data_IF_549121673400
#
_entry.id   IF_549121673400
#
_cell.length_a   1.000
_cell.length_b   1.000
_cell.length_c   1.000
_cell.angle_alpha   90.00
_cell.angle_beta   90.00
_cell.angle_gamma   90.00
#
_symmetry.space_group_name_H-M   'P 1'
#
loop_
_entity.id
_entity.type
_entity.pdbx_description
1 polymer ?
#
# COMPACT_ATOMS: atom_id res chain seq x y z
N UNK A 1 -3.28 7.23 19.63
CA UNK A 1 -4.23 6.57 20.27
C UNK A 1 -5.94 7.41 19.89
N UNK A 2 -6.41 6.18 18.99
CA UNK A 2 -7.84 6.78 19.15
C UNK A 2 -9.04 6.43 19.98
N UNK A 3 -8.92 7.81 20.98
CA UNK A 3 -9.99 7.34 21.85
C UNK A 3 -11.42 6.95 21.20
N UNK A 4 -11.77 5.99 22.45
CA UNK A 4 -13.43 5.39 21.94
C UNK A 4 -14.53 6.58 21.59
N UNK A 5 -13.95 7.83 21.83
CA UNK A 5 -14.92 9.06 22.05
C UNK A 5 -14.88 10.06 20.57
N UNK A 6 -13.77 9.70 20.22
CA UNK A 6 -13.30 11.11 19.25
C UNK A 6 -14.48 10.25 17.89
N UNK A 7 -14.66 12.07 17.37
CA UNK A 7 -15.47 11.46 16.29
C UNK A 7 -14.89 11.03 14.84
N UNK A 8 -15.41 10.10 14.22
CA UNK A 8 -14.41 9.33 13.22
C UNK A 8 -14.24 10.02 12.40
N UNK A 9 -14.56 10.85 12.18
CA UNK A 9 -14.53 12.36 10.84
C UNK A 9 -13.17 13.05 11.17
N UNK A 10 -13.13 13.70 12.17
CA UNK A 10 -12.11 14.45 12.95
C UNK A 10 -10.85 13.65 13.15
N UNK A 11 -10.91 12.10 13.64
CA UNK A 11 -9.79 11.05 13.62
C UNK A 11 -9.57 11.04 11.90
N UNK A 12 -10.16 10.94 11.15
CA UNK A 12 -9.73 10.61 9.34
C UNK A 12 -9.31 11.83 8.44
N UNK A 13 -9.98 12.81 9.30
CA UNK A 13 -9.02 14.08 8.52
C UNK A 13 -7.98 14.48 8.98
N UNK A 14 -7.93 14.58 10.52
CA UNK A 14 -6.63 14.49 10.98
C UNK A 14 -5.39 14.00 10.55
N UNK A 15 -5.50 12.78 10.18
CA UNK A 15 -4.29 11.53 10.00
C UNK A 15 -4.00 12.03 8.54
N UNK A 16 -4.80 12.19 7.58
CA UNK A 16 -5.19 12.41 5.78
C UNK A 16 -4.50 13.52 6.00
N UNK A 17 -4.36 14.87 7.24
CA UNK A 17 -3.80 16.33 7.02
C UNK A 17 -2.53 15.63 7.42
N UNK A 18 -1.89 14.78 8.19
CA UNK A 18 -0.46 14.89 8.85
C UNK A 18 0.20 13.79 7.83
N UNK A 19 -0.41 12.89 6.87
CA UNK A 19 -0.41 12.26 5.36
C UNK A 19 0.59 13.39 4.69
N UNK A 20 -0.54 14.08 4.48
CA UNK A 20 -0.54 15.26 2.92
C UNK A 20 0.96 16.10 4.01
N UNK A 21 0.78 16.65 4.80
CA UNK A 21 1.44 17.58 5.80
C UNK A 21 3.39 16.51 5.56
N UNK A 22 2.77 15.49 5.85
CA UNK A 22 4.37 14.64 5.66
C UNK A 22 4.75 14.65 4.55
N UNK A 23 4.08 14.26 3.22
CA UNK A 23 4.43 14.82 1.91
C UNK A 23 5.34 15.77 1.39
N UNK A 24 4.37 16.74 2.07
CA UNK A 24 4.84 18.18 1.60
C UNK A 24 6.20 18.33 2.64
N UNK A 25 6.12 18.11 3.94
CA UNK A 25 7.75 18.58 4.60
C UNK A 25 8.87 18.04 3.75
N UNK A 26 8.46 16.08 3.70
CA UNK A 26 9.85 15.44 2.82
C UNK A 26 10.05 16.19 1.19
N UNK A 27 8.79 17.06 0.71
CA UNK A 27 9.26 17.74 -0.71
C UNK A 27 9.83 19.17 -0.35
N UNK A 28 10.00 19.41 0.25
CA UNK A 28 10.70 20.88 0.85
C UNK A 28 12.15 20.57 1.15
N UNK A 29 12.13 19.42 2.00
CA UNK A 29 13.59 18.85 2.31
C UNK A 29 13.59 17.38 2.18
N UNK A 30 14.09 17.00 1.43
CA UNK A 30 14.16 15.39 1.14
C UNK A 30 14.94 14.55 2.58
N UNK A 31 15.63 15.33 2.89
CA UNK A 31 16.37 14.28 4.12
C UNK A 31 15.70 13.89 5.41
N UNK A 32 14.63 14.87 5.52
CA UNK A 32 13.61 14.79 6.72
C UNK A 32 12.89 13.76 6.80
N UNK A 33 13.13 12.76 5.21
CA UNK A 33 12.71 11.57 5.45
C UNK A 33 13.45 10.43 6.13
N UNK A 34 14.86 10.28 6.29
CA UNK A 34 15.59 9.59 7.14
C UNK A 34 15.28 9.96 8.44
N UNK A 35 14.75 10.56 9.14
CA UNK A 35 13.96 11.44 10.60
C UNK A 35 13.07 10.51 10.63
N UNK A 36 12.12 10.73 9.77
CA UNK A 36 10.31 10.61 9.97
C UNK A 36 10.41 8.91 10.20
N UNK A 37 10.62 8.04 9.51
CA UNK A 37 11.13 6.69 9.01
C UNK A 37 11.31 6.22 10.61
N UNK A 38 12.33 6.43 10.56
CA UNK A 38 13.13 5.88 12.32
C UNK A 38 11.91 6.09 13.51
N UNK A 39 11.24 7.38 13.65
CA UNK A 39 10.49 7.80 14.23
C UNK A 39 8.90 7.51 14.44
N UNK A 40 9.00 7.07 12.96
CA UNK A 40 7.71 6.63 12.99
C UNK A 40 7.30 4.76 13.07
N UNK A 41 8.75 4.16 13.09
CA UNK A 41 9.18 2.74 13.49
C UNK A 41 9.52 2.68 15.23
N UNK A 42 10.11 3.60 16.23
CA UNK A 42 9.88 4.01 17.30
C UNK A 42 8.19 3.90 17.87
N UNK A 43 7.37 4.32 17.61
CA UNK A 43 5.78 5.60 17.66
C UNK A 43 5.28 3.70 17.18
N UNK A 44 5.58 3.50 16.45
CA UNK A 44 4.76 1.64 16.24
C UNK A 44 5.01 0.66 17.40
N UNK A 45 6.52 0.65 17.96
CA UNK A 45 6.66 0.11 18.31
C UNK A 45 6.59 -0.33 19.60
N UNK A 46 6.44 1.20 20.67
CA UNK A 46 6.71 1.68 21.43
C UNK A 46 4.79 1.30 22.20
N UNK A 47 4.11 1.64 20.63
CA UNK A 47 2.50 1.55 21.26
C UNK A 47 2.00 0.21 21.10
N UNK A 48 2.58 -1.15 20.44
CA UNK A 48 2.54 -2.06 20.15
C UNK A 48 3.21 -2.97 22.18
N UNK A 49 4.05 -2.38 22.27
CA UNK A 49 4.79 -3.01 23.67
C UNK A 49 3.35 -2.58 24.66
N UNK A 50 3.29 -1.12 24.50
CA UNK A 50 2.46 -0.37 25.92
C UNK A 50 1.35 -0.70 25.75
N UNK A 51 0.27 -1.29 24.68
CA UNK A 51 -0.73 -1.69 24.76
C UNK A 51 -0.91 -3.43 24.04
N UNK A 52 0.57 -4.08 24.74
CA UNK A 52 0.42 -5.56 24.42
C UNK A 52 -0.62 -6.19 23.41
N UNK A 53 -0.49 -5.47 22.29
CA UNK A 53 -1.04 -5.63 20.97
C UNK A 53 -2.47 -6.13 21.20
N UNK A 54 -3.14 -5.38 22.25
CA UNK A 54 -4.58 -5.73 22.38
C UNK A 54 -5.45 -5.36 21.28
N UNK A 55 -5.38 -4.07 20.57
CA UNK A 55 -6.30 -3.96 19.29
C UNK A 55 -5.74 -3.98 18.11
N UNK A 56 -4.75 -5.40 17.79
CA UNK A 56 -3.80 -5.75 16.40
C UNK A 56 -2.83 -4.67 16.34
N UNK A 57 -2.49 -3.61 17.15
CA UNK A 57 -1.45 -2.57 16.71
C UNK A 57 -0.23 -3.42 15.85
N UNK A 58 0.24 -4.54 16.26
CA UNK A 58 1.62 -5.04 15.42
C UNK A 58 0.85 -5.61 14.10
N UNK A 59 -0.50 -5.57 13.77
CA UNK A 59 -0.99 -5.86 11.97
C UNK A 59 -0.80 -4.55 11.29
N UNK A 60 -1.31 -3.43 12.41
CA UNK A 60 -1.66 -2.29 12.44
C UNK A 60 -0.27 -1.36 11.55
N UNK A 61 0.72 -1.94 12.66
CA UNK A 61 2.04 -1.20 12.38
C UNK A 61 3.10 -1.83 10.84
N UNK A 62 2.45 -3.30 10.73
CA UNK A 62 3.03 -4.06 9.97
C UNK A 62 2.11 -3.62 8.14
N UNK A 63 0.91 -3.10 8.34
CA UNK A 63 0.15 -2.83 7.36
C UNK A 63 0.65 -1.08 6.74
N UNK A 64 1.48 -0.17 7.75
CA UNK A 64 1.72 0.92 7.60
C UNK A 64 2.84 0.95 7.23
N UNK A 65 3.99 -0.04 7.36
CA UNK A 65 5.18 -0.18 6.69
C UNK A 65 4.96 -0.92 5.45
N UNK A 66 4.57 -1.20 5.23
CA UNK A 66 4.05 -2.12 3.94
C UNK A 66 3.74 -0.96 2.70
N UNK A 67 2.58 -0.34 3.35
CA UNK A 67 2.19 0.82 2.72
C UNK A 67 3.11 2.43 1.89
N UNK A 68 4.17 2.05 2.92
CA UNK A 68 5.33 3.01 3.22
C UNK A 68 6.51 3.09 2.51
N UNK A 69 6.62 1.45 2.37
CA UNK A 69 7.78 0.98 1.89
C UNK A 69 8.48 1.73 0.51
N UNK A 70 7.36 2.06 -0.12
CA UNK A 70 7.86 2.76 -1.85
C UNK A 70 8.25 4.23 -1.86
N UNK A 71 7.08 5.23 -0.73
CA UNK A 71 7.21 6.49 -0.45
C UNK A 71 8.42 6.20 0.37
N UNK A 72 9.01 5.84 1.36
CA UNK A 72 10.27 6.05 2.17
C UNK A 72 11.29 5.70 1.40
N UNK A 73 11.18 5.01 0.70
CA UNK A 73 12.49 3.98 -0.48
C UNK A 73 12.66 5.46 -2.22
N UNK A 74 11.41 5.82 -2.14
CA UNK A 74 11.30 6.51 -3.31
C UNK A 74 12.04 8.39 -2.72
N UNK A 75 12.28 8.48 -1.37
CA UNK A 75 12.36 9.51 -1.14
C UNK A 75 13.86 9.76 0.13
N UNK A 76 14.10 8.25 0.29
CA UNK A 76 16.03 7.60 0.77
C UNK A 76 15.68 7.87 2.01
N UNK A 77 14.57 7.81 2.28
CA UNK A 77 14.29 7.31 3.96
C UNK A 77 14.60 6.29 4.33
N UNK A 78 14.66 4.95 3.43
CA UNK A 78 15.10 4.05 3.99
C UNK A 78 17.12 3.72 4.46
N UNK A 79 16.70 3.14 5.25
CA UNK A 79 18.33 2.82 5.55
C UNK A 79 18.64 1.52 4.85
N UNK A 80 17.87 0.36 4.57
CA UNK A 80 18.57 -0.84 3.88
C UNK A 80 17.60 -1.04 2.82
N UNK A 81 17.78 -1.53 1.87
CA UNK A 81 16.74 -1.88 0.69
C UNK A 81 15.35 -2.73 1.21
N UNK A 82 16.05 -3.60 2.11
CA UNK A 82 14.85 -4.23 2.96
C UNK A 82 14.13 -3.80 4.17
N UNK A 83 14.31 -3.03 4.54
CA UNK A 83 13.66 -1.76 5.62
C UNK A 83 12.16 -2.35 5.81
N UNK A 84 11.62 -1.69 5.10
CA UNK A 84 10.25 -2.82 5.27
C UNK A 84 9.60 -3.87 5.53
N UNK A 85 10.43 -4.61 4.65
CA UNK A 85 9.93 -5.72 5.04
C UNK A 85 10.48 -6.41 6.55
N UNK A 86 12.20 -6.05 6.79
CA UNK A 86 12.83 -6.55 8.25
C UNK A 86 11.15 -5.65 9.15
N UNK A 87 10.97 -4.70 9.30
CA UNK A 87 9.97 -4.33 10.27
C UNK A 87 8.72 -4.74 10.36
N UNK A 88 8.15 -5.06 9.34
CA UNK A 88 6.84 -6.06 8.72
C UNK A 88 7.31 -7.40 9.64
N UNK A 89 8.52 -8.15 9.33
CA UNK A 89 8.87 -8.99 10.20
C UNK A 89 8.86 -8.98 11.91
N UNK A 90 9.68 -7.97 12.36
CA UNK A 90 9.49 -7.68 13.77
C UNK A 90 8.33 -7.14 14.17
N UNK A 91 7.64 -6.13 13.70
CA UNK A 91 6.62 -6.17 14.51
C UNK A 91 5.15 -7.26 14.64
N UNK A 92 5.39 -7.94 13.54
CA UNK A 92 4.69 -9.17 13.85
C UNK A 92 4.93 -9.95 14.56
N UNK A 93 6.20 -10.66 14.58
CA UNK A 93 7.01 -11.35 15.88
C UNK A 93 6.44 -10.36 17.25
N UNK A 94 7.03 -9.31 17.22
CA UNK A 94 6.69 -8.74 18.72
C UNK A 94 5.09 -9.04 18.98
N UNK A 95 4.21 -8.54 18.14
CA UNK A 95 2.62 -9.28 18.21
C UNK A 95 2.75 -10.62 18.76
N UNK A 96 3.03 -11.68 17.97
CA UNK A 96 2.95 -13.07 18.24
C UNK A 96 4.03 -13.23 19.77
N UNK A 97 4.50 -12.27 20.28
CA UNK A 97 4.85 -12.68 21.43
C UNK A 97 3.82 -12.18 22.80
N UNK A 98 3.29 -11.21 22.03
CA UNK A 98 1.26 -10.97 23.08
C UNK A 98 0.36 -12.24 22.87
N UNK A 99 0.10 -11.97 21.76
CA UNK A 99 -0.94 -12.88 21.60
C UNK A 99 -0.62 -14.07 20.90
N UNK A 100 0.41 -14.64 21.01
CA UNK A 100 0.75 -16.09 20.29
C UNK A 100 0.26 -16.08 18.76
N UNK A 101 0.37 -17.46 18.16
CA UNK A 101 0.31 -17.94 17.03
C UNK A 101 -0.67 -19.28 17.39
N UNK A 102 -1.38 -19.37 16.38
CA UNK A 102 -2.79 -20.51 16.10
C UNK A 102 -2.19 -22.23 16.25
N UNK A 103 -2.47 -22.78 16.76
CA UNK A 103 -1.70 -24.40 16.58
C UNK A 103 -2.10 -24.79 15.29
N UNK A 104 -3.07 -24.16 14.43
CA UNK A 104 -3.26 -24.90 13.01
C UNK A 104 -2.17 -23.63 11.94
N UNK A 105 -1.07 -23.08 12.48
CA UNK A 105 -0.22 -22.19 11.66
C UNK A 105 0.86 -23.77 10.98
N UNK A 106 0.86 -25.28 11.25
CA UNK A 106 1.84 -25.70 11.18
C UNK A 106 2.76 -25.58 9.35
N UNK A 107 1.67 -25.61 8.44
CA UNK A 107 2.05 -25.52 7.24
C UNK A 107 3.19 -24.23 6.80
N UNK A 108 2.58 -23.29 7.57
CA UNK A 108 3.73 -21.85 7.59
C UNK A 108 5.06 -22.25 8.08
N UNK A 109 4.79 -23.04 9.08
CA UNK A 109 6.41 -23.38 9.85
C UNK A 109 7.14 -23.68 8.64
N UNK A 110 6.41 -24.97 8.18
CA UNK A 110 6.67 -25.85 7.33
C UNK A 110 7.62 -25.67 6.02
N UNK A 111 6.96 -24.38 5.50
CA UNK A 111 6.93 -23.41 4.63
C UNK A 111 8.38 -22.46 4.97
N UNK A 112 8.39 -21.99 6.35
CA UNK A 112 9.71 -21.15 6.81
C UNK A 112 11.09 -22.35 6.43
N UNK A 113 10.55 -23.43 7.31
CA UNK A 113 11.71 -24.51 7.54
C UNK A 113 12.21 -24.80 5.77
N UNK A 114 11.53 -25.07 4.77
CA UNK A 114 12.23 -25.14 3.59
C UNK A 114 12.97 -24.18 3.03
N UNK A 115 12.79 -22.65 3.21
CA UNK A 115 13.66 -21.91 2.86
C UNK A 115 14.91 -22.09 3.61
N UNK A 116 15.10 -22.94 4.58
CA UNK A 116 16.76 -22.99 5.17
C UNK A 116 17.82 -23.99 4.09
N UNK A 117 17.18 -25.10 3.25
CA UNK A 117 17.91 -25.21 2.59
C UNK A 117 18.44 -24.49 1.65
N UNK A 118 17.99 -23.99 1.25
CA UNK A 118 18.13 -23.27 0.12
C UNK A 118 19.27 -22.16 0.56
N UNK A 119 19.26 -21.30 1.58
CA UNK A 119 19.94 -20.88 2.19
C UNK A 119 21.44 -21.47 2.35
N UNK A 120 21.59 -22.64 2.63
CA UNK A 120 22.43 -23.57 2.79
C UNK A 120 23.60 -23.65 1.54
N UNK A 121 22.57 -24.01 0.63
CA UNK A 121 22.84 -24.10 -0.78
C UNK A 121 23.59 -22.81 -1.28
N UNK A 122 22.80 -21.57 -0.98
CA UNK A 122 23.23 -20.55 -1.63
C UNK A 122 24.72 -20.21 -1.07
N UNK A 123 24.99 -20.47 0.31
CA UNK A 123 25.87 -20.02 1.08
C UNK A 123 27.38 -21.19 0.86
N UNK A 124 26.94 -21.94 -0.04
CA UNK A 124 28.23 -23.12 -0.46
C UNK A 124 28.59 -22.60 -1.99
N UNK A 125 27.40 -22.49 -2.76
CA UNK A 125 27.60 -22.25 -4.33
C UNK A 125 28.10 -21.05 -4.86
N UNK A 126 27.88 -19.88 -3.66
CA UNK A 126 28.27 -18.10 -4.22
C UNK A 126 29.45 -18.20 -3.87
N UNK A 127 30.51 -17.54 -4.59
CA UNK A 127 31.61 -17.19 -4.43
C UNK A 127 31.73 -15.63 -3.50
N UNK A 128 32.94 -16.07 -2.42
CA UNK A 128 32.81 -14.64 -1.46
C UNK A 128 33.02 -13.65 -2.13
N UNK A 129 33.21 -13.28 -3.01
CA UNK A 129 33.47 -12.04 -3.67
C UNK A 129 32.23 -11.54 -4.49
N UNK A 130 31.32 -12.29 -4.21
CA UNK A 130 29.75 -11.50 -4.66
C UNK A 130 29.21 -10.98 -2.86
N UNK A 131 28.32 -9.84 -3.12
CA UNK A 131 28.26 -9.36 -2.28
C UNK A 131 26.95 -10.08 -1.21
N UNK A 132 27.31 -11.32 -1.02
CA UNK A 132 26.95 -12.85 -0.28
C UNK A 132 25.33 -12.50 0.40
N UNK A 133 25.72 -11.95 1.26
CA UNK A 133 24.60 -10.90 2.11
C UNK A 133 23.62 -10.45 1.79
N UNK A 134 24.04 -9.59 0.75
CA UNK A 134 22.65 -8.68 0.06
C UNK A 134 22.23 -9.58 -1.02
N UNK A 135 22.73 -10.36 -1.61
CA UNK A 135 22.11 -11.30 -2.59
C UNK A 135 21.16 -12.30 -1.93
N UNK A 136 21.45 -12.80 -0.87
CA UNK A 136 20.26 -13.61 0.22
C UNK A 136 19.68 -12.84 1.06
N UNK A 137 19.71 -11.69 1.56
CA UNK A 137 18.78 -10.73 1.86
C UNK A 137 17.48 -10.20 0.70
N UNK A 138 17.72 -10.17 -0.11
CA UNK A 138 16.98 -9.24 -1.28
C UNK A 138 16.41 -10.27 -1.41
N UNK A 139 16.41 -11.95 -1.57
CA UNK A 139 15.80 -12.89 -1.96
C UNK A 139 14.93 -13.37 -1.50
N UNK A 140 15.76 -13.68 -0.21
CA UNK A 140 14.74 -14.01 1.27
C UNK A 140 13.93 -13.08 1.97
N UNK A 141 13.93 -11.89 1.96
CA UNK A 141 13.33 -11.26 2.89
C UNK A 141 11.98 -11.21 2.60
N UNK A 142 11.17 -11.26 1.39
CA UNK A 142 10.05 -11.30 0.85
C UNK A 142 9.39 -12.66 1.03
N UNK A 143 9.92 -13.69 0.83
CA UNK A 143 9.14 -15.16 1.56
C UNK A 143 9.22 -15.56 2.62
N UNK A 144 10.06 -14.47 3.57
CA UNK A 144 10.09 -15.06 5.32
C UNK A 144 9.20 -13.75 5.68
N UNK A 145 9.06 -12.61 5.14
CA UNK A 145 8.46 -11.77 5.85
C UNK A 145 6.58 -11.95 4.83
N UNK A 146 6.73 -13.12 4.10
CA UNK A 146 5.30 -13.43 3.71
C UNK A 146 4.75 -14.56 4.65
N UNK A 147 6.00 -15.70 4.70
CA UNK A 147 5.45 -16.55 5.77
C UNK A 147 5.34 -16.14 7.58
N UNK A 148 6.01 -15.32 7.92
CA UNK A 148 6.19 -14.66 9.24
C UNK A 148 4.43 -13.79 9.21
N UNK A 149 4.21 -13.55 8.39
CA UNK A 149 2.58 -12.75 8.17
C UNK A 149 1.56 -13.88 8.17
N UNK A 150 2.04 -14.78 7.28
CA UNK A 150 1.18 -15.85 7.56
C UNK A 150 0.46 -16.76 8.55
N UNK A 151 1.95 -16.93 9.29
CA UNK A 151 1.70 -17.53 10.92
C UNK A 151 1.07 -16.45 11.95
N UNK A 152 1.31 -15.09 11.63
CA UNK A 152 0.58 -14.32 12.15
C UNK A 152 -0.70 -13.65 11.89
N UNK A 153 -1.11 -14.05 10.76
CA UNK A 153 -2.39 -13.90 10.31
C UNK A 153 -3.70 -15.21 10.03
N UNK A 154 -2.94 -16.17 10.16
CA UNK A 154 -4.22 -17.12 10.03
C UNK A 154 -4.70 -18.02 11.00
N UNK A 155 -5.93 -17.99 10.92
CA UNK A 155 -6.76 -18.47 12.20
C UNK A 155 -7.40 -17.31 13.10
N UNK A 156 -6.70 -15.98 12.61
CA UNK A 156 -6.55 -14.55 13.60
C UNK A 156 -8.11 -14.05 13.56
N UNK A 157 -9.21 -14.13 14.33
CA UNK A 157 -10.26 -13.50 14.15
C UNK A 157 -10.24 -11.96 14.79
N UNK A 158 -10.71 -11.24 13.50
CA UNK A 158 -10.29 -9.68 13.72
C UNK A 158 -11.85 -8.97 13.76
N UNK A 159 -12.07 -7.80 14.49
CA UNK A 159 -13.48 -7.21 14.84
C UNK A 159 -13.44 -6.53 13.28
N UNK A 160 -14.22 -6.43 12.74
CA UNK A 160 -14.83 -5.51 11.46
C UNK A 160 -13.85 -4.04 11.43
N UNK A 161 -13.83 -3.45 12.90
CA UNK A 161 -13.71 -2.27 13.36
C UNK A 161 -12.01 -1.88 12.70
N UNK A 162 -11.64 -2.91 14.05
CA UNK A 162 -10.06 -3.03 13.59
C UNK A 162 -9.74 -3.36 11.74
N UNK A 163 -10.08 -4.29 11.42
CA UNK A 163 -9.49 -4.60 9.85
C UNK A 163 -9.89 -3.06 8.88
N UNK A 164 -11.01 -2.46 9.33
CA UNK A 164 -10.95 -0.96 8.78
C UNK A 164 -9.99 0.08 9.12
N UNK A 165 -9.20 -0.48 10.25
CA UNK A 165 -8.37 0.07 10.99
C UNK A 165 -6.63 0.16 9.71
N UNK A 166 -6.83 -1.18 9.69
CA UNK A 166 -5.60 -1.79 9.27
C UNK A 166 -5.50 -1.24 8.10
N UNK A 167 -6.74 -1.62 7.23
CA UNK A 167 -6.87 -0.71 5.82
C UNK A 167 -6.42 0.35 5.50
N UNK A 168 -6.60 1.34 6.48
CA UNK A 168 -6.92 2.87 6.37
C UNK A 168 -5.24 3.17 7.25
N UNK A 169 -4.76 2.03 7.97
CA UNK A 169 -3.09 2.08 8.05
C UNK A 169 -2.48 2.06 6.87
N UNK A 170 -2.30 1.20 6.13
CA UNK A 170 -1.96 0.56 5.16
C UNK A 170 -2.40 1.68 3.62
N UNK A 171 -3.60 2.14 3.61
CA UNK A 171 -3.61 3.37 2.77
C UNK A 171 -3.42 5.13 3.04
N UNK A 172 -2.83 5.43 4.45
CA UNK A 172 -2.24 6.76 4.46
C UNK A 172 -0.80 6.82 3.75
N UNK A 173 -0.15 6.07 3.73
CA UNK A 173 1.15 6.50 3.56
C UNK A 173 1.17 6.25 1.76
N UNK A 174 0.17 5.52 1.47
CA UNK A 174 -0.32 5.72 -0.13
C UNK A 174 -0.36 6.68 -0.41
N UNK A 175 -1.41 7.69 0.27
CA UNK A 175 -2.16 8.79 0.34
C UNK A 175 -0.43 10.34 0.28
N UNK A 176 0.19 9.58 1.53
CA UNK A 176 1.53 10.25 1.12
C UNK A 176 2.71 10.40 -0.44
N UNK A 177 2.66 8.87 -0.77
CA UNK A 177 3.09 8.93 -2.20
C UNK A 177 2.49 9.43 -3.26
N UNK A 178 0.82 9.31 -3.32
CA UNK A 178 0.31 10.81 -4.25
C UNK A 178 0.66 11.71 -4.17
N UNK A 179 0.60 12.19 -2.75
CA UNK A 179 0.92 13.41 -2.89
C UNK A 179 2.23 13.94 -3.02
N UNK A 180 3.06 13.77 -2.56
CA UNK A 180 4.43 13.83 -2.88
C UNK A 180 4.18 13.61 -4.71
N UNK A 181 4.14 12.97 -5.23
CA UNK A 181 4.01 13.09 -6.59
C UNK A 181 3.83 14.06 -7.46
N UNK A 182 2.43 14.53 -6.84
CA UNK A 182 1.80 16.00 -7.49
C UNK A 182 2.57 16.75 -7.19
N UNK A 183 3.70 17.09 -6.03
CA UNK A 183 3.90 18.01 -5.60
C UNK A 183 5.44 18.13 -6.65
N UNK A 184 6.08 17.21 -7.04
CA UNK A 184 7.35 16.97 -7.63
C UNK A 184 7.07 17.08 -9.54
N UNK A 185 5.74 16.69 -9.67
CA UNK A 185 5.60 16.33 -11.36
C UNK A 185 4.56 17.01 -11.71
N UNK A 186 4.48 18.81 -11.55
CA UNK A 186 3.20 19.76 -11.50
C UNK A 186 2.67 19.24 -13.01
N UNK A 187 3.89 19.72 -14.32
CA UNK A 187 3.50 19.04 -15.37
C UNK A 187 3.85 18.16 -16.09
N UNK A 188 3.49 17.81 -16.70
CA UNK A 188 3.53 16.24 -17.46
C UNK A 188 3.67 16.50 -19.04
N UNK A 189 3.65 17.98 -19.34
CA UNK A 189 3.83 18.44 -20.75
C UNK A 189 5.58 18.21 -20.74
N UNK A 190 6.24 18.24 -20.35
CA UNK A 190 7.95 18.16 -20.81
C UNK A 190 8.44 16.84 -20.34
N UNK A 191 7.99 16.43 -19.77
CA UNK A 191 8.47 14.45 -19.63
C UNK A 191 8.26 13.28 -19.92
N UNK A 192 7.36 14.02 -20.88
CA UNK A 192 6.64 12.36 -21.67
C UNK A 192 7.60 12.23 -23.55
N UNK A 193 8.76 11.47 -22.58
CA UNK A 193 10.36 10.91 -23.84
C UNK A 193 10.01 9.78 -24.00
N UNK A 194 9.35 8.99 -22.86
CA UNK A 194 9.14 7.54 -23.44
C UNK A 194 8.06 6.47 -23.32
N UNK A 195 7.66 5.59 -24.52
CA UNK A 195 6.24 4.58 -24.08
C UNK A 195 6.84 3.81 -22.73
N UNK A 196 8.00 3.45 -22.82
CA UNK A 196 8.61 2.28 -22.18
C UNK A 196 8.19 2.22 -20.43
N UNK A 197 7.95 3.68 -19.91
CA UNK A 197 7.42 3.45 -18.54
C UNK A 197 8.01 5.46 -18.29
N UNK A 198 7.26 6.32 -17.86
CA UNK A 198 7.37 7.81 -17.59
C UNK A 198 7.48 7.82 -16.17
N UNK A 199 9.09 7.73 -16.23
CA UNK A 199 9.68 7.87 -15.10
C UNK A 199 9.78 9.28 -14.34
N UNK A 200 9.83 10.59 -15.01
CA UNK A 200 8.97 11.59 -15.10
C UNK A 200 8.05 11.83 -14.02
N UNK A 201 6.53 11.21 -14.43
CA UNK A 201 5.86 11.15 -13.74
C UNK A 201 5.35 10.63 -12.63
N UNK A 202 6.95 9.49 -12.23
CA UNK A 202 7.10 8.38 -10.91
C UNK A 202 7.93 9.33 -10.39
N UNK A 203 8.35 10.55 -9.94
CA UNK A 203 9.51 11.14 -9.51
C UNK A 203 10.92 10.76 -9.30
N UNK A 204 11.25 10.28 -10.63
CA UNK A 204 12.30 9.25 -11.15
C UNK A 204 12.35 8.33 -10.75
N UNK A 205 11.28 7.82 -9.96
CA UNK A 205 11.37 6.22 -9.31
C UNK A 205 10.91 5.17 -10.23
N UNK A 206 10.95 3.54 -9.86
CA UNK A 206 10.51 3.00 -10.92
C UNK A 206 8.74 2.84 -11.28
N UNK A 207 8.28 3.04 -12.36
CA UNK A 207 7.09 3.22 -12.76
C UNK A 207 6.44 1.84 -12.55
N UNK A 208 7.38 0.68 -12.53
CA UNK A 208 6.34 -0.09 -12.39
C UNK A 208 6.08 -0.19 -10.41
N UNK A 209 6.70 0.00 -9.73
CA UNK A 209 6.36 0.13 -8.02
C UNK A 209 5.60 0.95 -7.80
N UNK A 210 5.94 2.58 -8.49
CA UNK A 210 4.63 3.48 -8.12
C UNK A 210 3.21 3.05 -9.06
N UNK A 211 3.27 2.41 -10.03
CA UNK A 211 1.71 2.00 -10.53
C UNK A 211 1.17 0.78 -9.84
N UNK A 212 1.94 0.04 -9.25
CA UNK A 212 1.56 -1.07 -8.07
C UNK A 212 0.98 -0.59 -6.86
N UNK A 213 1.54 0.10 -6.12
CA UNK A 213 1.07 1.08 -5.14
C UNK A 213 -0.09 2.23 -5.30
N UNK A 214 -0.53 2.75 -5.95
CA UNK A 214 -1.19 3.44 -6.15
C UNK A 214 -2.16 2.60 -6.88
N UNK A 215 -2.10 1.67 -7.61
CA UNK A 215 -3.48 0.53 -7.52
C UNK A 215 -3.72 -0.36 -6.76
N UNK A 216 -3.00 -0.65 -5.51
CA UNK A 216 -3.21 -0.59 -4.43
C UNK A 216 -4.18 0.37 -3.84
N UNK A 217 -3.43 1.68 -3.62
CA UNK A 217 -4.20 2.71 -2.64
C UNK A 217 -6.18 2.44 -3.59
N UNK A 218 -5.80 2.88 -4.89
CA UNK A 218 -7.10 2.72 -5.61
C UNK A 218 -7.86 1.51 -5.15
N UNK A 219 -7.74 0.33 -4.64
CA UNK A 219 -8.31 -0.77 -4.49
C UNK A 219 -8.99 -0.37 -3.28
N UNK A 220 -8.05 0.06 -2.44
CA UNK A 220 -8.55 0.55 -0.75
C UNK A 220 -9.04 1.52 -0.79
N UNK A 221 -9.31 2.29 -1.58
CA UNK A 221 -10.14 3.37 -1.78
C UNK A 221 -11.51 3.31 -2.42
N UNK A 222 -11.89 1.66 -3.04
CA UNK A 222 -12.94 1.16 -3.40
C UNK A 222 -13.37 0.51 -2.29
N UNK A 223 -12.66 0.03 -1.46
CA UNK A 223 -13.14 -1.13 -0.46
C UNK A 223 -13.85 -0.49 0.51
N UNK A 224 -13.14 1.20 0.99
CA UNK A 224 -13.08 1.88 2.17
C UNK A 224 -14.90 2.22 1.23
N UNK A 225 -14.84 2.88 0.24
CA UNK A 225 -16.41 3.46 -0.38
C UNK A 225 -17.34 2.57 -0.11
N UNK A 226 -17.29 0.98 -0.69
CA UNK A 226 -18.62 -0.20 -0.28
C UNK A 226 -18.49 -0.46 1.56
N UNK A 227 -17.26 -0.32 1.94
CA UNK A 227 -17.28 -0.78 3.47
C UNK A 227 -17.65 0.47 4.54
N UNK A 228 -17.25 1.72 4.54
CA UNK A 228 -17.34 2.25 5.51
C UNK A 228 -18.76 3.15 5.29
N UNK A 229 -19.72 3.51 6.11
CA UNK A 229 -20.83 3.86 6.06
C UNK A 229 -21.31 5.75 6.16
N UNK A 230 -20.23 6.58 6.01
CA UNK A 230 -19.64 7.92 6.09
C UNK A 230 -19.75 8.95 4.88
N UNK A 231 -20.78 9.44 4.63
CA UNK A 231 -21.26 10.34 3.22
C UNK A 231 -19.48 11.07 2.63
N UNK A 232 -19.30 11.81 4.44
CA UNK A 232 -17.68 12.64 3.97
C UNK A 232 -16.77 12.15 3.72
N UNK A 233 -16.72 10.64 4.32
CA UNK A 233 -15.50 9.98 4.44
C UNK A 233 -15.28 9.75 2.68
N UNK A 234 -16.51 9.25 2.29
CA UNK A 234 -16.84 8.49 1.09
C UNK A 234 -16.73 9.55 -0.13
N UNK A 235 -17.01 10.53 0.11
CA UNK A 235 -16.84 12.31 -0.51
C UNK A 235 -14.92 11.98 -0.87
N UNK A 236 -14.57 12.27 0.29
CA UNK A 236 -13.54 12.76 0.29
C UNK A 236 -12.40 11.11 -0.54
N UNK A 237 -13.10 9.83 -0.21
CA UNK A 237 -12.28 8.58 -0.65
C UNK A 237 -12.60 8.52 -2.00
N UNK A 238 -13.76 9.28 -2.32
CA UNK A 238 -13.51 8.99 -4.30
C UNK A 238 -12.95 10.59 -5.04
N UNK A 239 -12.82 11.07 -4.45
CA UNK A 239 -11.91 12.35 -4.63
C UNK A 239 -10.21 12.13 -4.87
N UNK A 240 -10.29 11.03 -4.06
CA UNK A 240 -8.71 10.20 -3.79
C UNK A 240 -8.66 9.27 -4.61
N UNK A 241 -9.27 8.98 -4.84
CA UNK A 241 -9.46 7.80 -5.95
C UNK A 241 -9.23 8.20 -7.31
N UNK A 242 -9.95 9.60 -7.35
CA UNK A 242 -9.76 9.88 -8.56
C UNK A 242 -8.44 10.31 -8.90
N UNK A 243 -7.83 11.06 -7.88
CA UNK A 243 -6.03 11.30 -7.89
C UNK A 243 -5.37 11.02 -8.12
N UNK A 244 -5.49 9.38 -7.54
CA UNK A 244 -4.70 7.62 -6.92
C UNK A 244 -4.92 7.24 -8.63
N UNK A 245 -6.18 7.25 -9.05
CA UNK A 245 -6.27 6.75 -10.68
C UNK A 245 -5.80 7.34 -11.57
N UNK A 246 -5.94 8.84 -11.42
CA UNK A 246 -5.03 9.54 -12.55
C UNK A 246 -3.50 8.96 -12.02
N UNK A 247 -2.68 9.69 -11.28
CA UNK A 247 -0.91 8.90 -10.83
C UNK A 247 -1.10 8.06 -11.91
N UNK A 248 -2.05 6.56 -11.26
CA UNK A 248 -1.67 5.24 -11.64
C UNK A 248 -1.40 5.30 -13.22
N UNK A 249 -2.70 5.97 -13.85
CA UNK A 249 -2.70 5.80 -15.16
C UNK A 249 -1.07 6.14 -16.50
N UNK A 250 -1.20 7.06 -15.79
CA UNK A 250 0.17 8.19 -16.32
C UNK A 250 1.16 7.91 -16.08
N UNK A 251 1.63 6.76 -15.61
CA UNK A 251 2.94 6.04 -14.63
C UNK A 251 3.39 5.12 -16.46
N UNK A 252 2.52 4.86 -17.46
CA UNK A 252 2.75 3.99 -18.16
C UNK A 252 2.72 2.51 -17.90
N UNK A 253 2.52 2.22 -16.66
CA UNK A 253 2.73 0.90 -16.04
C UNK A 253 1.62 0.05 -15.98
N UNK A 254 1.00 -0.43 -17.17
CA UNK A 254 -0.07 -1.36 -17.18
C UNK A 254 -0.43 -2.68 -16.21
N UNK A 255 0.86 -3.00 -15.78
CA UNK A 255 0.53 -3.83 -14.70
C UNK A 255 0.14 -3.50 -13.40
N UNK A 256 0.51 -2.57 -12.85
CA UNK A 256 0.18 -2.31 -11.55
C UNK A 256 -1.62 -2.03 -11.68
N UNK A 257 -1.98 -1.24 -13.16
CA UNK A 257 -3.32 -0.69 -13.02
C UNK A 257 -4.38 -2.05 -13.17
N UNK A 258 -3.77 -2.86 -14.42
CA UNK A 258 -4.35 -3.96 -14.58
C UNK A 258 -4.91 -4.80 -13.63
N UNK A 259 -3.59 -5.13 -12.44
CA UNK A 259 -3.84 -5.98 -11.47
C UNK A 259 -4.75 -5.01 -10.09
N UNK A 260 -4.89 -3.85 -10.67
CA UNK A 260 -5.56 -3.06 -9.24
C UNK A 260 -7.46 -3.36 -10.00
N UNK A 261 -7.42 -2.88 -11.06
CA UNK A 261 -9.08 -3.54 -11.61
C UNK A 261 -9.22 -4.83 -11.38
N UNK A 262 -8.38 -5.71 -11.21
CA UNK A 262 -8.68 -7.31 -11.43
C UNK A 262 -9.07 -7.49 -9.83
N UNK A 263 -8.14 -6.97 -9.08
CA UNK A 263 -8.73 -6.79 -7.70
C UNK A 263 -10.22 -6.31 -6.79
N UNK A 264 -10.54 -5.27 -7.63
CA UNK A 264 -11.33 -3.73 -7.55
C UNK A 264 -12.31 -4.96 -8.54
N UNK A 265 -12.43 -5.49 -9.43
CA UNK A 265 -13.89 -6.28 -10.09
C UNK A 265 -13.97 -8.00 -8.89
N UNK A 266 -12.82 -8.23 -8.65
CA UNK A 266 -12.99 -9.84 -7.59
C UNK A 266 -13.98 -9.11 -6.40
N UNK A 267 -13.58 -8.17 -5.37
CA UNK A 267 -13.59 -7.52 -4.53
C UNK A 267 -15.48 -7.27 -4.93
N UNK A 268 -15.99 -6.60 -5.82
CA UNK A 268 -17.14 -6.04 -6.26
C UNK A 268 -18.11 -6.89 -6.37
N UNK A 269 -17.64 -8.33 -6.93
CA UNK A 269 -18.19 -9.45 -7.41
C UNK A 269 -18.46 -10.27 -6.01
N UNK A 270 -17.85 -10.78 -5.05
CA UNK A 270 -17.98 -11.05 -4.34
C UNK A 270 -19.01 -9.91 -3.02
N UNK A 271 -18.41 -9.21 -2.78
CA UNK A 271 -19.56 -7.87 -1.82
C UNK A 271 -20.75 -7.99 -2.60
N UNK A 272 -20.82 -7.97 -3.47
CA UNK A 272 -22.06 -7.46 -4.26
C UNK A 272 -22.79 -9.35 -4.04
N UNK A 273 -22.97 -10.36 -4.35
CA UNK A 273 -23.33 -12.01 -4.03
C UNK A 273 -23.41 -11.66 -2.36
N UNK A 274 -22.96 -10.82 -1.20
CA UNK A 274 -23.21 -11.08 -0.36
C UNK A 274 -24.01 -10.32 0.91
N UNK A 275 -24.71 -9.40 -0.68
CA UNK A 275 -25.94 -8.19 0.05
C UNK A 275 -27.48 -8.23 -0.28
N UNK A 276 -27.84 -8.60 0.77
CA UNK A 276 -28.92 -8.49 0.61
C UNK A 276 -29.95 -7.39 -0.78
N UNK A 277 -31.17 -7.45 -1.37
CA UNK A 277 -31.56 -7.07 -2.06
C UNK A 277 -31.70 -5.30 -1.75
N UNK A 278 -31.87 -4.96 -0.94
CA UNK A 278 -32.09 -3.90 -0.71
C UNK A 278 -30.49 -2.63 -0.20
N UNK A 279 -29.69 -3.82 0.24
CA UNK A 279 -28.24 -3.65 0.01
C UNK A 279 -27.51 -3.15 -1.01
N UNK A 280 -27.91 -3.94 -2.17
CA UNK A 280 -27.89 -4.16 -3.73
C UNK A 280 -28.16 -2.42 -4.28
N UNK A 281 -29.32 -2.56 -3.83
CA UNK A 281 -29.73 -0.97 -4.64
C UNK A 281 -29.02 0.03 -4.26
N UNK A 282 -28.62 0.19 -3.43
CA UNK A 282 -27.82 1.74 -2.58
C UNK A 282 -26.13 1.52 -3.42
N UNK A 283 -25.41 0.01 -3.38
CA UNK A 283 -24.57 -0.33 -4.27
C UNK A 283 -24.57 -0.11 -5.44
N UNK A 284 -25.89 -0.34 -5.99
CA UNK A 284 -25.53 -0.06 -7.60
C UNK A 284 -25.48 1.75 -8.13
N UNK A 285 -26.43 2.26 -6.42
CA UNK A 285 -25.77 4.12 -7.01
C UNK A 285 -23.76 4.20 -6.85
N UNK A 286 -23.86 3.49 -5.75
CA UNK A 286 -21.80 3.27 -5.86
C UNK A 286 -21.15 2.74 -7.19
N UNK A 287 -21.93 1.67 -7.57
CA UNK A 287 -21.23 1.25 -9.45
C UNK A 287 -21.82 2.03 -10.17
N UNK A 288 -22.34 2.93 -10.27
CA UNK A 288 -22.71 4.49 -10.84
C UNK A 288 -21.56 5.13 -11.07
N UNK A 289 -21.23 5.17 -9.61
CA UNK A 289 -20.26 6.50 -9.55
C UNK A 289 -18.99 6.01 -9.29
N UNK A 290 -18.82 4.64 -9.74
CA UNK A 290 -17.06 3.90 -9.97
C UNK A 290 -16.88 3.99 -11.13
N UNK A 291 -17.64 3.33 -12.13
CA UNK A 291 -17.89 3.54 -13.20
C UNK A 291 -17.73 5.03 -14.02
N UNK A 292 -18.49 6.21 -13.58
CA UNK A 292 -18.16 7.35 -13.82
C UNK A 292 -16.88 7.76 -13.69
N UNK A 293 -16.30 7.92 -12.34
CA UNK A 293 -15.08 8.02 -11.59
C UNK A 293 -14.21 7.23 -12.90
N UNK A 294 -14.17 5.82 -13.38
CA UNK A 294 -13.29 5.18 -14.02
C UNK A 294 -13.23 5.53 -15.49
N UNK A 295 -14.29 6.02 -15.77
CA UNK A 295 -14.06 6.62 -17.26
C UNK A 295 -14.01 8.25 -17.38
N UNK A 296 -14.30 8.58 -16.42
CA UNK A 296 -13.17 10.33 -16.06
C UNK A 296 -11.65 10.12 -16.19
N UNK A 297 -11.60 9.53 -14.74
CA UNK A 297 -9.73 8.81 -15.01
C UNK A 297 -9.46 8.77 -16.05
N UNK A 298 -9.73 7.56 -17.19
CA UNK A 298 -9.32 7.30 -18.28
C UNK A 298 -9.11 8.62 -19.25
N UNK A 299 -10.67 9.06 -19.81
CA UNK A 299 -10.66 10.33 -20.76
C UNK A 299 -9.85 11.58 -20.15
N UNK A 300 -10.00 11.74 -18.73
CA UNK A 300 -8.53 13.00 -18.60
C UNK A 300 -7.15 12.48 -18.93
N UNK A 301 -7.10 11.27 -18.49
CA UNK A 301 -5.85 10.74 -18.86
C UNK A 301 -5.30 11.11 -20.33
N UNK A 302 -6.47 10.41 -20.96
CA UNK A 302 -5.86 10.18 -22.80
C UNK A 302 -5.85 11.69 -22.76
N UNK A 303 -6.75 12.89 -22.38
CA UNK A 303 -6.28 14.25 -23.20
C UNK A 303 -5.29 14.96 -22.45
N UNK A 304 -4.85 14.64 -21.04
CA UNK A 304 -3.68 14.95 -21.20
C UNK A 304 -2.59 14.47 -21.60
N UNK A 305 -2.39 13.47 -21.84
CA UNK A 305 -1.10 13.23 -22.37
C UNK A 305 -1.11 12.68 -24.06
N UNK A 306 -2.08 13.24 -24.88
CA UNK A 306 -2.23 13.38 -26.42
C UNK A 306 -2.54 12.37 -26.84
N UNK A 307 -3.22 11.36 -26.04
CA UNK A 307 -3.78 9.77 -27.13
C UNK A 307 -2.32 9.06 -26.65
N UNK A 308 -1.30 9.13 -25.91
CA UNK A 308 -0.34 8.53 -25.85
C UNK A 308 -0.21 6.95 -24.66
N UNK A 309 -1.37 7.31 -24.23
CA UNK A 309 -1.96 6.45 -23.25
C UNK A 309 -2.44 5.00 -24.13
N UNK A 310 -3.12 5.39 -24.88
CA UNK A 310 -4.21 4.85 -25.53
C UNK A 310 -3.26 3.97 -26.69
N UNK A 311 -2.44 4.38 -27.02
CA UNK A 311 -1.25 3.83 -27.89
C UNK A 311 -0.73 2.85 -27.19
N UNK A 312 -0.61 3.14 -26.11
CA UNK A 312 0.85 2.11 -25.03
C UNK A 312 -0.62 1.25 -24.69
N UNK A 313 -1.74 1.18 -24.23
CA UNK A 313 -2.37 -0.47 -23.64
C UNK A 313 -3.02 -0.94 -24.56
N UNK A 314 -3.05 -0.29 -26.33
CA UNK A 314 -3.50 -0.92 -26.99
C UNK A 314 -2.49 -1.49 -28.35
N UNK A 315 -1.20 -1.53 -27.62
CA UNK A 315 0.26 -1.73 -28.12
C UNK A 315 0.76 -1.36 -29.86
N UNK A 316 -0.16 -0.54 -29.88
CA UNK A 316 0.29 0.46 -31.05
C UNK A 316 1.62 1.12 -30.79
N UNK A 317 2.51 0.80 -31.39
CA UNK A 317 4.24 1.26 -31.57
C UNK A 317 4.17 2.06 -32.78
#
# INVERSE_FOLDING_TARGET
>A
MISSKANPNKAYIQLLLLHIGMAFAIYLYQPISAIILPGVLLYWTFIIIQNENRNNEALMAAAYIAGAEVFFRSTGGMVFYETGKYMVIIFLVIGMFFKGTSSKTVPFWTYLMILIPGIIVASITMSLEAEFRKAIAFNLSGPVALGVSALYCYYKKIKKEDFQKVILMLLMPLISQMFYLYLYTPSLKEGIINMSGNYAATGGYGPNQISTVLGMGAFLLVTRLFTVKNKLINIIDLVLLGMMGYRAVITFSRGGVFTALICIMAFLILFYYKQNRKEQAKSNFKLILLGSAIFLIWTFSSIQTFGLIENRYENRT
#
